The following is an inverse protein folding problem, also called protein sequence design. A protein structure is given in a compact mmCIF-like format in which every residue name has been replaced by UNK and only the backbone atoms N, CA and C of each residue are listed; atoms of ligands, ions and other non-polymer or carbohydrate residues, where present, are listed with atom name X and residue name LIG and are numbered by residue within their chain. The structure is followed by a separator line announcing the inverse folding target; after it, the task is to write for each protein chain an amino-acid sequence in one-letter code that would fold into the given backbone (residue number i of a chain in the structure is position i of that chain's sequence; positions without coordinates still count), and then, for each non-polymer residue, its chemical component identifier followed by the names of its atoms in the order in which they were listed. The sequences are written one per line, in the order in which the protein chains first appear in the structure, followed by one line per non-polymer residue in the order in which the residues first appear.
data_IF_893275495927
#
_entry.id   IF_893275495927
#
_cell.length_a   1.000
_cell.length_b   1.000
_cell.length_c   1.000
_cell.angle_alpha   90.00
_cell.angle_beta   90.00
_cell.angle_gamma   90.00
#
_symmetry.space_group_name_H-M   'P 1'
#
loop_
_entity.id
_entity.type
_entity.pdbx_description
1 polymer ?
#
# COMPACT_ATOMS: atom_id res chain seq x y z
N UNK A 1 -15.68 8.23 -16.57
CA UNK A 1 -15.59 8.32 -15.27
C UNK A 1 -15.56 6.57 -14.92
N UNK A 2 -14.27 6.55 -14.20
CA UNK A 2 -13.64 5.46 -13.39
C UNK A 2 -14.53 4.78 -12.96
N UNK A 3 -15.15 3.58 -12.84
CA UNK A 3 -15.83 2.71 -12.01
C UNK A 3 -15.34 2.75 -10.64
N UNK A 4 -15.89 2.38 -9.63
CA UNK A 4 -15.33 2.26 -7.63
C UNK A 4 -14.39 0.86 -8.20
N UNK A 5 -15.01 0.21 -9.10
CA UNK A 5 -13.71 -0.91 -9.49
C UNK A 5 -12.34 -0.60 -10.29
N UNK A 6 -12.43 -0.30 -10.94
CA UNK A 6 -11.23 0.61 -11.67
C UNK A 6 -10.38 1.28 -11.12
N UNK A 7 -10.95 1.93 -10.03
CA UNK A 7 -9.86 2.85 -8.65
C UNK A 7 -9.82 1.81 -7.78
N UNK A 8 -10.37 0.84 -7.27
CA UNK A 8 -9.85 -0.07 -6.61
C UNK A 8 -8.83 -0.97 -7.13
N UNK A 9 -9.16 -1.28 -8.64
CA UNK A 9 -7.58 -2.29 -8.97
C UNK A 9 -6.74 -1.63 -9.18
N UNK A 10 -6.67 -0.39 -9.69
CA UNK A 10 -5.44 0.65 -9.86
C UNK A 10 -4.80 0.96 -8.43
N UNK A 11 -5.46 0.76 -7.16
CA UNK A 11 -5.11 1.24 -5.81
C UNK A 11 -4.64 -0.28 -5.51
N UNK A 12 -5.07 -1.48 -5.91
CA UNK A 12 -4.50 -2.86 -5.54
C UNK A 12 -3.31 -3.06 -6.29
N UNK A 13 -3.15 -2.42 -7.47
CA UNK A 13 -1.84 -2.53 -8.37
C UNK A 13 -0.60 -1.92 -7.63
N UNK A 14 -0.93 -0.66 -7.68
CA UNK A 14 -0.23 0.25 -6.33
C UNK A 14 0.35 -0.47 -5.47
N UNK A 15 -0.52 -0.59 -4.47
CA UNK A 15 -0.04 -1.72 -3.49
C UNK A 15 0.66 -2.76 -3.57
N UNK A 16 0.61 -3.69 -4.82
CA UNK A 16 1.46 -4.78 -4.95
C UNK A 16 2.74 -4.05 -5.44
N UNK A 17 2.74 -2.93 -6.77
CA UNK A 17 4.11 -2.42 -6.80
C UNK A 17 4.97 -2.34 -5.46
N UNK A 18 4.17 -1.52 -4.58
CA UNK A 18 5.24 -0.79 -2.89
C UNK A 18 5.48 -2.32 -2.51
N UNK A 19 4.72 -3.70 -2.41
CA UNK A 19 5.09 -4.31 -1.55
C UNK A 19 6.32 -4.90 -2.43
N UNK A 20 6.48 -4.99 -3.70
CA UNK A 20 7.42 -5.50 -4.54
C UNK A 20 8.70 -4.51 -4.23
N UNK A 21 8.82 -3.41 -4.34
CA UNK A 21 9.70 -2.51 -3.76
C UNK A 21 10.09 -2.64 -2.63
N UNK A 22 9.52 -2.37 -1.15
CA UNK A 22 9.44 -2.86 -0.32
C UNK A 22 10.58 -4.08 0.09
N UNK A 23 9.81 -5.04 -0.82
CA UNK A 23 10.70 -6.32 -0.32
C UNK A 23 12.44 -6.77 -0.77
N UNK A 24 12.66 -5.65 -2.13
CA UNK A 24 13.91 -5.26 -2.35
C UNK A 24 14.42 -4.29 -1.74
N UNK A 25 14.22 -3.40 -1.02
CA UNK A 25 14.59 -2.33 -0.27
C UNK A 25 16.24 -3.13 0.77
N UNK A 26 16.82 -2.23 0.26
CA UNK A 26 18.09 -2.33 1.39
C UNK A 26 18.32 -2.53 2.69
N UNK A 27 18.66 -3.60 3.46
CA UNK A 27 17.72 -3.81 5.10
C UNK A 27 18.42 -2.23 5.88
N UNK A 28 19.31 -1.57 5.58
CA UNK A 28 20.13 -0.12 5.89
C UNK A 28 19.11 1.26 5.73
N UNK A 29 18.68 0.95 4.64
CA UNK A 29 17.96 1.71 4.09
C UNK A 29 16.56 2.81 4.35
N UNK A 30 16.76 4.25 4.59
CA UNK A 30 15.72 4.63 5.09
C UNK A 30 14.46 4.70 4.61
N UNK A 31 13.45 4.23 5.42
CA UNK A 31 11.71 4.54 4.90
C UNK A 31 11.53 5.53 5.15
N UNK A 32 10.60 6.25 4.39
CA UNK A 32 9.60 7.03 4.89
C UNK A 32 7.94 7.16 4.53
N UNK A 33 6.95 7.24 5.72
CA UNK A 33 6.29 6.76 5.30
C UNK A 33 5.33 8.41 5.54
N UNK A 34 4.14 8.14 4.72
CA UNK A 34 3.23 9.04 5.11
C UNK A 34 1.83 8.98 6.10
N UNK A 35 2.12 9.93 7.27
CA UNK A 35 0.90 9.72 8.13
C UNK A 35 -0.26 9.75 7.98
N UNK A 36 -0.53 10.85 6.75
CA UNK A 36 -1.99 11.40 6.18
C UNK A 36 -1.76 11.21 4.92
N UNK A 37 -2.74 10.47 4.39
CA UNK A 37 -3.22 10.35 2.91
C UNK A 37 -3.17 11.45 2.13
N UNK A 38 -3.73 12.51 2.97
CA UNK A 38 -4.24 13.72 2.03
C UNK A 38 -2.88 14.71 1.82
N UNK A 39 -1.19 14.79 3.02
CA UNK A 39 -0.77 15.20 3.10
C UNK A 39 0.34 14.69 2.21
N UNK A 40 1.35 15.68 1.64
CA UNK A 40 2.44 15.33 1.17
C UNK A 40 3.77 15.33 1.99
N UNK A 41 3.53 15.54 3.24
CA UNK A 41 4.49 15.34 4.46
C UNK A 41 4.99 14.02 4.67
N UNK A 42 6.17 13.42 4.55
CA UNK A 42 6.73 12.01 5.24
C UNK A 42 7.52 11.82 5.95
N UNK A 43 7.30 11.29 6.99
CA UNK A 43 8.14 10.75 8.13
C UNK A 43 9.18 9.52 8.20
N UNK A 44 9.97 10.21 8.86
CA UNK A 44 11.35 8.61 9.05
C UNK A 44 10.08 7.57 9.70
N UNK A 45 10.23 6.43 8.92
CA UNK A 45 9.63 4.99 9.96
C UNK A 45 10.05 4.63 10.95
N UNK A 46 9.40 4.79 12.07
CA UNK A 46 10.42 3.94 12.83
C UNK A 46 10.06 2.18 13.08
N UNK A 47 9.59 1.88 12.60
CA UNK A 47 9.50 0.17 12.29
C UNK A 47 9.20 0.03 11.05
N UNK A 48 10.10 -0.88 10.39
CA UNK A 48 10.23 -0.88 8.66
C UNK A 48 9.42 -2.14 8.59
N UNK A 49 9.46 -3.38 9.24
CA UNK A 49 8.19 -4.49 9.21
C UNK A 49 6.95 -4.09 9.67
N UNK A 50 6.94 -3.50 10.38
CA UNK A 50 5.48 -2.86 10.65
C UNK A 50 4.90 -2.02 9.20
N UNK A 51 5.99 -1.03 8.83
CA UNK A 51 5.06 -0.49 6.93
C UNK A 51 4.96 -1.92 6.44
N UNK A 52 6.05 -2.66 6.38
CA UNK A 52 5.70 -4.08 5.35
C UNK A 52 4.22 -4.47 5.44
N UNK A 53 4.37 -4.89 6.80
CA UNK A 53 2.82 -5.62 7.26
C UNK A 53 1.64 -4.86 7.12
N UNK A 54 1.32 -3.57 6.98
CA UNK A 54 0.58 -2.69 6.97
C UNK A 54 0.04 -2.57 5.26
N UNK A 55 1.46 -2.51 4.53
CA UNK A 55 0.95 -2.82 3.01
C UNK A 55 0.57 -4.06 2.50
N UNK A 56 1.28 -4.96 3.19
CA UNK A 56 0.27 -6.47 3.02
C UNK A 56 -0.91 -6.39 3.17
N UNK A 57 -1.37 -5.68 4.83
CA UNK A 57 -3.00 -6.11 5.04
C UNK A 57 -3.44 -5.12 4.41
N UNK A 58 -3.39 -3.99 3.62
CA UNK A 58 -4.14 -3.24 3.26
C UNK A 58 -4.23 -3.46 1.50
N UNK A 59 -3.32 -4.55 1.09
CA UNK A 59 -3.79 -5.06 -0.07
C UNK A 59 -4.61 -6.58 0.09
N UNK A 60 -4.29 -7.06 0.99
CA UNK A 60 -5.03 -8.45 1.21
C UNK A 60 -6.62 -7.74 1.58
N UNK A 61 -7.00 -6.26 2.34
CA UNK A 61 -8.47 -5.79 2.30
C UNK A 61 -8.66 -5.47 1.01
N UNK A 62 -8.03 -4.78 0.34
CA UNK A 62 -8.41 -4.42 -0.94
C UNK A 62 -9.05 -5.16 -1.89
N UNK A 63 -8.29 -6.73 -1.87
CA UNK A 63 -8.33 -7.50 -2.86
C UNK A 63 -9.72 -8.50 -2.16
N UNK A 64 -9.89 -8.54 -0.99
CA UNK A 64 -11.00 -8.75 -0.46
C UNK A 64 -12.64 -7.84 -1.43
N UNK A 65 -12.40 -6.55 -0.72
CA UNK A 65 -13.65 -5.67 -1.19
C UNK A 65 -14.08 -5.63 -2.66
N UNK A 66 -12.72 -6.15 -3.34
CA UNK A 66 -12.91 -6.37 -5.07
C UNK A 66 -13.36 -7.38 -5.32
N UNK A 67 -13.10 -8.76 -4.47
CA UNK A 67 -13.83 -9.97 -4.43
C UNK A 67 -15.68 -9.83 -4.27
N UNK A 68 -15.92 -9.22 -3.27
CA UNK A 68 -17.18 -8.98 -2.74
C UNK A 68 -17.99 -7.80 -3.58
N UNK A 69 -17.32 -6.59 -4.70
CA UNK A 69 -17.56 -6.16 -5.89
C UNK A 69 -18.16 -6.88 -7.06
N UNK A 70 -17.45 -8.05 -7.15
CA UNK A 70 -17.40 -8.51 -8.17
C UNK A 70 -18.28 -10.05 -8.05
N UNK A 71 -19.13 -10.07 -6.90
CA UNK A 71 -19.84 -11.28 -6.62
C UNK A 71 -21.36 -10.71 -6.94
#
# INVERSE_FOLDING_TARGET
MPTEKDILQHQLQELKVLEAELSTVHPKARLYERMVPSSNVFFLAKDKNAVKSATKQQQDTMTKKLKELNK
#
